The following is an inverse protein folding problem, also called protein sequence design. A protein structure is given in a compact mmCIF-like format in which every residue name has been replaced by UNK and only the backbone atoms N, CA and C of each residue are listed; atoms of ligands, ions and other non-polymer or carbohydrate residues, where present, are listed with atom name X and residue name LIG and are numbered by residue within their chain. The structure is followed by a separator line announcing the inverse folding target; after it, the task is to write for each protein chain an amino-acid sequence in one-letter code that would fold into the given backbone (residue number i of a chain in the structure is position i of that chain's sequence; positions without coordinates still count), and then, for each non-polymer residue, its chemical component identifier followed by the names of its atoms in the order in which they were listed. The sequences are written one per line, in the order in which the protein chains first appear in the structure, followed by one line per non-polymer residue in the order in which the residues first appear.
data_IF_162787563632
#
_entry.id   IF_162787563632
#
_cell.length_a   1.000
_cell.length_b   1.000
_cell.length_c   1.000
_cell.angle_alpha   90.00
_cell.angle_beta   90.00
_cell.angle_gamma   90.00
#
_symmetry.space_group_name_H-M   'P 1'
#
loop_
_entity.id
_entity.type
_entity.pdbx_description
1 polymer ?
#
# COMPACT_ATOMS: atom_id res chain seq x y z
N UNK A 1 4.57 -18.47 -6.85
CA UNK A 1 3.84 -17.25 -6.80
C UNK A 1 4.47 -16.72 -8.01
N UNK A 2 5.12 -16.36 -8.58
CA UNK A 2 5.49 -15.60 -9.84
C UNK A 2 4.30 -15.48 -10.79
N UNK A 3 3.86 -16.81 -11.10
CA UNK A 3 2.87 -17.48 -12.26
C UNK A 3 1.43 -16.85 -12.03
N UNK A 4 1.32 -17.55 -10.44
CA UNK A 4 -0.20 -16.76 -9.40
C UNK A 4 -0.31 -15.64 -10.26
N UNK A 5 0.90 -14.60 -10.02
CA UNK A 5 1.04 -13.12 -9.84
C UNK A 5 0.39 -12.87 -11.05
N UNK A 6 1.20 -13.30 -12.19
CA UNK A 6 1.14 -13.11 -13.71
C UNK A 6 -0.67 -12.85 -13.87
N UNK A 7 -1.28 -14.36 -13.57
CA UNK A 7 -2.36 -15.08 -13.66
C UNK A 7 -3.53 -13.47 -13.13
N UNK A 8 -3.11 -13.33 -12.16
CA UNK A 8 -4.15 -12.68 -11.05
C UNK A 8 -3.84 -11.13 -12.17
N UNK A 9 -2.61 -10.66 -12.10
CA UNK A 9 -2.56 -9.40 -13.13
C UNK A 9 -3.37 -9.23 -14.56
N UNK A 10 -2.84 -10.63 -15.23
CA UNK A 10 -3.79 -10.54 -16.67
C UNK A 10 -5.30 -10.21 -16.25
N UNK A 11 -5.42 -11.29 -15.26
CA UNK A 11 -7.29 -10.83 -14.84
C UNK A 11 -8.07 -9.75 -14.57
N UNK A 12 -6.68 -8.99 -14.01
CA UNK A 12 -7.56 -7.71 -13.93
C UNK A 12 -7.65 -6.82 -14.92
N UNK A 13 -6.02 -6.94 -16.07
CA UNK A 13 -6.33 -6.03 -17.12
C UNK A 13 -7.48 -6.57 -17.93
N UNK A 14 -7.97 -7.64 -18.02
CA UNK A 14 -9.01 -8.13 -19.06
C UNK A 14 -10.57 -7.35 -18.45
N UNK A 15 -10.50 -6.71 -17.71
CA UNK A 15 -11.57 -5.69 -16.43
C UNK A 15 -10.84 -4.72 -16.99
N UNK A 16 -9.93 -3.90 -17.79
CA UNK A 16 -9.54 -2.82 -17.81
C UNK A 16 -8.76 -2.23 -16.62
N UNK A 17 -8.24 -2.86 -15.99
CA UNK A 17 -7.79 -2.17 -14.53
C UNK A 17 -6.44 -1.71 -15.48
N UNK A 18 -6.09 -0.80 -15.14
CA UNK A 18 -4.40 -0.44 -15.57
C UNK A 18 -3.41 -0.74 -14.39
N UNK A 19 -3.18 -1.82 -14.64
CA UNK A 19 -2.36 -2.33 -12.80
C UNK A 19 -0.90 -2.14 -12.48
N UNK A 20 -0.70 -1.87 -11.72
CA UNK A 20 1.06 -2.06 -11.28
C UNK A 20 1.22 -3.18 -10.40
N UNK A 21 2.07 -3.92 -10.48
CA UNK A 21 2.33 -5.20 -9.47
C UNK A 21 4.34 -5.28 -9.55
N UNK A 22 4.83 -4.40 -9.03
CA UNK A 22 6.25 -4.56 -8.66
C UNK A 22 6.60 -5.59 -7.99
N UNK A 23 6.16 -6.60 -6.55
CA UNK A 23 6.54 -7.95 -5.91
C UNK A 23 5.69 -8.94 -6.44
N UNK A 24 6.01 -10.09 -6.30
CA UNK A 24 5.30 -11.29 -6.60
C UNK A 24 4.11 -11.28 -5.23
N UNK A 25 2.86 -11.76 -5.64
CA UNK A 25 1.48 -12.21 -4.84
C UNK A 25 1.03 -10.69 -4.58
N UNK A 26 1.06 -9.68 -5.15
CA UNK A 26 0.20 -8.10 -5.11
C UNK A 26 0.28 -7.91 -6.49
N UNK A 27 -0.84 -6.95 -6.46
CA UNK A 27 -1.37 -6.24 -7.86
C UNK A 27 -2.38 -4.63 -7.41
N UNK A 28 -2.20 -4.01 -7.98
CA UNK A 28 -3.08 -2.65 -7.42
C UNK A 28 -3.29 -1.96 -8.53
N UNK A 29 -4.21 -1.16 -8.51
CA UNK A 29 -4.90 -0.72 -9.78
C UNK A 29 -5.62 0.72 -8.90
N UNK A 30 -6.44 2.01 -9.40
CA UNK A 30 -7.42 2.47 -9.49
C UNK A 30 -8.28 2.40 -10.20
N UNK A 31 -9.47 2.34 -8.39
CA UNK A 31 -10.70 2.17 -8.86
C UNK A 31 -11.76 3.13 -9.55
N UNK A 32 -11.10 4.22 -9.25
CA UNK A 32 -11.70 5.36 -9.76
C UNK A 32 -11.55 5.30 -11.85
N UNK A 33 -11.02 4.91 -12.10
CA UNK A 33 -11.00 4.91 -13.90
C UNK A 33 -11.74 3.63 -14.11
N UNK A 34 -11.88 2.91 -13.65
CA UNK A 34 -12.90 1.81 -13.68
C UNK A 34 -14.69 1.76 -13.66
N UNK A 35 -15.12 2.80 -12.54
CA UNK A 35 -16.30 3.51 -12.02
C UNK A 35 -17.45 3.26 -13.47
N UNK A 36 -16.73 4.27 -14.82
CA UNK A 36 -17.02 4.45 -16.00
C UNK A 36 -17.63 2.82 -17.05
N UNK A 37 -16.56 1.97 -16.37
CA UNK A 37 -16.76 1.00 -17.49
C UNK A 37 -17.72 0.19 -16.56
N UNK A 38 -17.19 -0.18 -15.37
CA UNK A 38 -18.53 -1.40 -14.73
C UNK A 38 -19.63 -0.29 -14.12
N UNK A 39 -19.96 0.73 -14.67
CA UNK A 39 -21.23 1.39 -14.58
C UNK A 39 -21.77 1.92 -13.02
N UNK A 40 -20.57 2.26 -12.21
CA UNK A 40 -21.01 2.46 -10.42
C UNK A 40 -20.13 2.84 -9.97
N UNK A 41 -20.13 2.56 -8.80
CA UNK A 41 -19.47 3.07 -7.37
C UNK A 41 -18.42 1.85 -7.02
N UNK A 42 -17.38 2.66 -6.22
CA UNK A 42 -16.27 1.83 -5.98
C UNK A 42 -16.84 0.30 -5.43
N UNK A 43 -17.85 -0.27 -5.26
CA UNK A 43 -18.30 -1.73 -4.19
C UNK A 43 -18.55 -2.37 -5.66
N UNK A 44 -19.47 -2.09 -6.64
CA UNK A 44 -19.32 -2.50 -7.74
C UNK A 44 -18.27 -3.15 -8.47
N UNK A 45 -16.89 -1.88 -8.82
CA UNK A 45 -15.71 -2.30 -9.20
C UNK A 45 -15.07 -3.52 -8.08
N UNK A 46 -15.36 -3.51 -6.83
CA UNK A 46 -14.25 -4.58 -6.46
C UNK A 46 -15.08 -5.79 -6.36
N UNK A 47 -16.63 -5.45 -7.07
CA UNK A 47 -17.37 -7.04 -6.57
C UNK A 47 -17.07 -7.98 -8.65
N UNK A 48 -16.61 -6.88 -9.54
CA UNK A 48 -15.69 -7.42 -10.47
C UNK A 48 -14.75 -7.88 -10.46
N UNK A 49 -13.72 -6.96 -9.78
CA UNK A 49 -12.63 -7.26 -9.56
C UNK A 49 -12.59 -8.82 -8.67
N UNK A 50 -13.19 -8.96 -7.57
CA UNK A 50 -13.30 -9.93 -7.04
C UNK A 50 -13.50 -11.44 -8.02
N UNK A 51 -13.94 -11.56 -8.63
CA UNK A 51 -15.27 -12.25 -9.84
C UNK A 51 -13.59 -12.61 -10.12
N UNK A 52 -13.08 -11.65 -11.33
CA UNK A 52 -11.88 -11.76 -12.31
C UNK A 52 -11.15 -12.59 -11.24
N UNK A 53 -10.35 -12.29 -10.40
CA UNK A 53 -9.43 -13.04 -9.57
C UNK A 53 -9.59 -14.54 -9.03
N UNK A 54 -10.77 -14.37 -8.89
CA UNK A 54 -11.16 -16.21 -7.64
C UNK A 54 -10.92 -15.51 -6.65
N UNK A 55 -11.55 -16.69 -5.66
CA UNK A 55 -11.41 -16.91 -4.56
C UNK A 55 -9.93 -17.31 -3.81
N UNK A 56 -8.83 -16.58 -2.72
CA UNK A 56 -7.56 -16.36 -2.53
C UNK A 56 -6.56 -15.34 -2.41
N UNK A 57 -6.52 -14.44 -3.36
CA UNK A 57 -6.74 -13.23 -2.91
C UNK A 57 -6.99 -11.98 -1.90
N UNK A 58 -6.38 -11.42 -0.63
CA UNK A 58 -7.36 -10.63 -0.15
C UNK A 58 -7.08 -9.17 -1.15
N UNK A 59 -8.34 -8.60 -0.85
CA UNK A 59 -8.77 -7.09 -1.46
C UNK A 59 -9.16 -6.27 -0.17
N UNK A 60 -8.56 -5.00 -0.74
CA UNK A 60 -8.67 -4.33 0.57
C UNK A 60 -9.12 -2.86 -0.67
N UNK A 61 -9.26 -1.78 0.30
CA UNK A 61 -9.57 -0.43 -0.65
C UNK A 61 -8.59 0.90 0.30
N UNK A 62 -8.20 1.42 -0.13
CA UNK A 62 -7.41 2.75 0.16
C UNK A 62 -6.89 3.86 -0.54
N UNK A 63 -6.98 5.10 -0.07
CA UNK A 63 -6.90 6.28 -0.96
C UNK A 63 -5.36 6.00 -1.45
N UNK A 64 -4.36 5.07 -1.17
CA UNK A 64 -2.76 4.96 -1.68
C UNK A 64 -2.64 3.55 -1.55
N UNK A 65 -1.28 3.50 -2.25
CA UNK A 65 -0.95 1.78 -2.80
C UNK A 65 -0.28 1.29 -0.80
N UNK A 66 0.39 2.34 -0.39
CA UNK A 66 0.26 1.73 1.28
C UNK A 66 -0.18 1.64 1.90
N UNK A 67 -1.65 2.18 1.89
CA UNK A 67 -2.89 2.00 2.97
C UNK A 67 -3.25 0.43 2.29
N UNK A 68 -3.83 0.66 1.17
CA UNK A 68 -4.26 -0.35 0.16
C UNK A 68 -4.06 -1.89 0.41
N UNK A 69 -2.56 -1.83 0.86
CA UNK A 69 -1.97 -2.72 1.02
C UNK A 69 -2.13 -3.33 2.58
N UNK A 70 -2.18 -2.48 3.36
CA UNK A 70 -2.85 -2.65 4.73
C UNK A 70 -3.95 -2.87 5.01
N UNK A 71 -5.11 -2.45 4.10
CA UNK A 71 -6.11 -2.78 3.96
C UNK A 71 -6.84 -4.24 3.03
N UNK A 72 -5.55 -4.27 2.34
CA UNK A 72 -5.77 -5.86 2.06
C UNK A 72 -5.98 -7.03 2.98
N UNK A 73 -4.82 -6.96 3.70
CA UNK A 73 -4.64 -7.88 4.85
C UNK A 73 -5.83 -7.85 6.11
N UNK A 74 -6.15 -6.73 5.77
CA UNK A 74 -8.03 -6.74 6.70
C UNK A 74 -8.94 -7.20 5.88
N UNK A 75 -8.75 -7.36 4.92
CA UNK A 75 -10.04 -7.04 4.17
C UNK A 75 -11.03 -6.32 4.03
N UNK A 76 -10.84 -4.86 4.35
CA UNK A 76 -11.06 -3.46 4.54
C UNK A 76 -11.10 -2.47 3.53
N UNK A 77 -12.27 -1.73 3.44
CA UNK A 77 -11.90 -0.02 2.76
C UNK A 77 -11.81 0.79 3.48
N UNK A 78 -10.82 1.33 3.38
CA UNK A 78 -10.91 2.47 3.86
C UNK A 78 -10.90 4.14 2.59
N UNK A 79 -11.76 5.33 3.79
CA UNK A 79 -11.65 6.11 2.68
C UNK A 79 -10.67 7.58 3.27
N UNK A 80 -10.61 8.48 2.22
CA UNK A 80 -9.71 9.50 2.87
C UNK A 80 -9.77 9.70 4.54
N UNK A 81 -10.83 9.88 4.59
CA UNK A 81 -11.38 11.06 6.14
C UNK A 81 -10.70 9.99 7.24
N UNK A 82 -10.73 8.30 6.73
CA UNK A 82 -10.06 7.36 7.81
C UNK A 82 -8.51 7.09 7.43
N UNK A 83 -8.40 7.51 6.90
CA UNK A 83 -7.03 7.33 6.45
C UNK A 83 -5.65 7.34 7.46
N UNK A 84 -5.88 8.40 8.10
CA UNK A 84 -5.01 8.58 9.57
C UNK A 84 -5.44 7.89 10.94
N UNK A 85 -6.46 7.57 11.03
CA UNK A 85 -6.82 6.49 12.03
C UNK A 85 -6.83 5.64 11.63
N UNK A 86 -6.95 5.00 10.53
CA UNK A 86 -6.84 4.01 9.94
C UNK A 86 -4.77 3.06 10.02
N UNK A 87 -4.07 4.09 9.93
CA UNK A 87 -2.81 3.95 9.76
C UNK A 87 -2.23 4.19 11.10
N UNK A 88 -2.66 5.02 12.00
CA UNK A 88 -2.13 5.55 13.78
C UNK A 88 -1.58 4.25 13.92
N UNK A 89 -2.84 2.83 13.79
CA UNK A 89 -2.19 2.33 14.87
C UNK A 89 -1.10 0.75 14.84
N UNK A 90 -0.62 1.15 13.19
CA UNK A 90 -0.14 -0.27 12.39
C UNK A 90 1.18 -0.21 12.71
N UNK A 91 2.02 -0.86 13.18
CA UNK A 91 3.40 -1.28 13.31
C UNK A 91 4.42 -0.95 12.38
N UNK A 92 5.59 0.21 12.66
CA UNK A 92 6.28 0.30 12.00
C UNK A 92 7.33 -0.91 10.71
N UNK A 93 6.89 -1.82 11.17
CA UNK A 93 7.33 -3.01 10.37
C UNK A 93 6.49 -3.64 9.33
N UNK A 94 5.51 -2.78 8.36
CA UNK A 94 5.19 -2.67 7.59
C UNK A 94 5.61 -2.04 6.48
N UNK A 95 6.30 -1.06 6.66
CA UNK A 95 7.39 -0.11 6.08
C UNK A 95 8.24 -1.02 4.99
N UNK A 96 9.04 -2.39 5.53
CA UNK A 96 9.79 -2.33 4.72
C UNK A 96 9.50 -2.84 2.72
N UNK A 97 8.37 -3.35 3.17
CA UNK A 97 7.60 -3.74 2.06
C UNK A 97 7.48 -2.82 1.27
N UNK A 98 7.78 -1.36 1.19
CA UNK A 98 7.26 -0.17 0.44
C UNK A 98 8.93 0.81 0.75
N UNK A 99 9.09 0.62 1.14
CA UNK A 99 10.77 1.43 0.97
C UNK A 99 11.11 0.78 -0.06
N UNK A 100 11.53 1.79 -1.11
CA UNK A 100 12.54 1.33 -2.33
C UNK A 100 14.02 1.65 -1.97
N UNK A 101 14.00 0.53 -1.22
CA UNK A 101 15.72 0.17 -0.61
C UNK A 101 16.06 -1.10 -0.39
N UNK A 102 17.11 -1.57 -0.20
CA UNK A 102 17.45 -3.00 -0.07
C UNK A 102 16.90 -3.74 1.34
N UNK A 103 16.48 -4.74 0.98
CA UNK A 103 15.90 -5.16 2.17
C UNK A 103 15.87 -5.22 3.85
N UNK A 104 17.78 -5.05 3.66
CA UNK A 104 18.29 -5.00 4.68
C UNK A 104 18.55 -3.68 5.10
N UNK A 105 18.37 -2.84 4.59
CA UNK A 105 18.66 -1.42 4.99
C UNK A 105 17.06 -0.79 5.68
N UNK A 106 15.86 -1.36 4.87
CA UNK A 106 14.95 -0.93 5.19
C UNK A 106 14.85 -1.84 6.88
N UNK A 107 14.99 -3.27 7.33
CA UNK A 107 14.82 -3.51 8.27
C UNK A 107 15.67 -2.94 8.86
N UNK A 108 17.21 -2.92 9.38
CA UNK A 108 18.05 -2.08 10.04
C UNK A 108 16.94 -0.71 10.21
N UNK A 109 16.29 0.03 9.45
CA UNK A 109 15.79 1.39 9.92
C UNK A 109 14.76 1.18 10.66
N UNK A 110 13.57 -0.24 10.65
CA UNK A 110 12.59 -0.33 11.19
C UNK A 110 13.40 -0.73 12.59
N UNK A 111 14.45 -1.74 12.91
CA UNK A 111 15.17 -2.14 13.96
C UNK A 111 15.45 -0.64 15.05
N UNK A 112 15.99 0.36 14.64
CA UNK A 112 16.77 1.66 14.85
C UNK A 112 14.71 2.08 15.37
N UNK A 113 14.08 1.97 14.78
CA UNK A 113 12.92 3.13 14.99
C UNK A 113 12.66 2.75 16.56
N UNK A 114 12.16 1.07 16.48
CA UNK A 114 12.01 -0.08 17.86
C UNK A 114 12.66 -0.07 18.99
N UNK A 115 13.99 0.67 18.45
CA UNK A 115 14.82 0.68 19.92
C UNK A 115 14.91 2.03 20.55
N UNK A 116 13.85 2.87 19.43
CA UNK A 116 13.73 4.60 20.05
C UNK A 116 12.64 4.32 20.71
N UNK A 117 11.60 3.30 20.49
CA UNK A 117 10.54 3.40 21.68
C UNK A 117 9.58 3.65 20.02
N UNK A 118 9.52 3.94 18.97
CA UNK A 118 9.27 4.08 17.47
C UNK A 118 8.32 2.87 16.97
N UNK A 119 7.32 2.62 17.86
CA UNK A 119 6.76 1.27 17.41
C UNK A 119 5.17 1.35 16.60
N UNK A 120 5.17 2.33 16.23
CA UNK A 120 4.01 2.98 15.38
C UNK A 120 3.77 3.32 14.39
N UNK A 121 3.51 3.77 12.93
CA UNK A 121 3.09 4.94 11.99
C UNK A 121 2.69 6.28 12.64
N UNK A 122 1.66 6.06 13.78
CA UNK A 122 1.02 7.33 14.73
C UNK A 122 2.80 8.39 15.31
N UNK A 123 3.58 7.17 16.05
CA UNK A 123 4.86 7.40 16.66
C UNK A 123 6.08 8.22 15.47
N UNK A 124 5.77 7.46 14.44
CA UNK A 124 6.68 7.96 13.04
C UNK A 124 6.28 9.23 13.01
N UNK A 125 4.86 9.33 12.70
CA UNK A 125 4.33 10.30 11.59
C UNK A 125 4.43 11.81 12.30
N UNK A 126 4.53 11.76 14.18
CA UNK A 126 4.59 13.39 14.31
C UNK A 126 5.94 13.50 14.56
N UNK A 127 7.04 12.80 14.25
CA UNK A 127 8.70 13.29 14.39
C UNK A 127 8.80 14.30 13.05
N UNK A 128 9.35 15.57 13.75
CA UNK A 128 9.52 16.16 12.40
C UNK A 128 10.04 15.71 11.12
N UNK A 129 9.91 16.58 9.93
CA UNK A 129 10.87 15.93 8.49
C UNK A 129 12.43 16.14 8.91
N UNK A 130 12.97 17.17 9.54
CA UNK A 130 14.27 17.19 9.53
C UNK A 130 14.73 16.69 10.70
N UNK A 131 14.04 16.26 11.89
CA UNK A 131 14.92 15.38 12.78
C UNK A 131 14.68 14.05 12.09
N UNK A 132 13.71 13.53 11.13
CA UNK A 132 13.80 12.05 10.71
C UNK A 132 15.43 12.11 9.39
N UNK A 133 15.14 13.53 8.87
CA UNK A 133 16.28 13.48 7.58
C UNK A 133 17.93 13.30 8.55
N UNK A 134 18.02 14.04 9.40
CA UNK A 134 18.88 14.31 10.63
C UNK A 134 19.40 12.83 10.64
N UNK A 135 18.38 12.20 11.07
CA UNK A 135 18.74 11.02 12.04
C UNK A 135 18.69 9.27 11.17
N UNK A 136 18.06 9.65 9.84
CA UNK A 136 17.60 8.27 9.30
C UNK A 136 17.77 9.19 7.70
N UNK A 137 18.13 9.94 7.31
CA UNK A 137 18.74 9.67 5.66
C UNK A 137 17.09 10.26 4.94
N UNK A 138 17.18 9.79 3.55
CA UNK A 138 16.24 9.72 2.52
C UNK A 138 15.45 8.73 3.20
N UNK A 139 15.58 7.81 3.14
CA UNK A 139 14.96 6.04 3.66
C UNK A 139 14.28 6.89 4.96
N UNK A 140 14.27 7.03 6.04
CA UNK A 140 13.79 7.97 7.10
C UNK A 140 12.54 8.74 6.35
N UNK A 141 12.79 9.47 6.13
CA UNK A 141 12.26 10.58 5.25
C UNK A 141 11.17 10.10 4.60
N UNK A 142 10.88 8.66 3.80
CA UNK A 142 9.97 7.83 2.81
C UNK A 142 9.33 7.64 3.89
N UNK A 143 9.94 6.87 4.71
CA UNK A 143 9.10 5.90 5.87
C UNK A 143 8.09 6.75 6.16
N UNK A 144 8.74 7.92 6.91
CA UNK A 144 7.94 8.94 7.20
C UNK A 144 6.44 9.85 6.47
N UNK A 145 7.05 10.04 5.39
CA UNK A 145 5.83 10.17 4.18
C UNK A 145 4.36 8.86 4.14
N UNK A 146 4.87 7.85 4.33
CA UNK A 146 3.98 6.50 4.08
C UNK A 146 3.56 6.53 5.67
N UNK A 147 3.92 6.32 6.37
CA UNK A 147 3.51 6.51 8.04
C UNK A 147 2.05 7.95 8.26
N UNK A 148 2.64 8.37 7.55
CA UNK A 148 1.18 10.33 6.85
C UNK A 148 0.26 9.73 6.29
N UNK A 149 0.83 8.91 5.60
CA UNK A 149 -0.57 8.63 4.15
C UNK A 149 -0.01 8.62 3.11
N UNK A 150 0.75 9.22 2.49
CA UNK A 150 1.58 10.06 1.66
C UNK A 150 2.63 8.72 0.80
N UNK A 151 1.96 8.64 -0.58
CA UNK A 151 2.59 7.45 -1.17
C UNK A 151 2.64 8.27 -2.44
N UNK A 152 3.49 7.51 -3.19
CA UNK A 152 3.72 7.74 -4.83
C UNK A 152 2.64 7.14 -5.22
N UNK A 153 1.84 7.94 -6.69
CA UNK A 153 1.16 7.38 -7.61
C UNK A 153 1.53 6.05 -8.11
N UNK A 154 0.78 5.50 -8.38
CA UNK A 154 0.61 4.22 -8.83
C UNK A 154 1.21 4.54 -10.75
N UNK A 155 2.20 3.12 -10.66
CA UNK A 155 3.14 3.40 -12.19
C UNK A 155 2.20 1.97 -13.06
N UNK A 156 1.16 1.97 -13.62
CA UNK A 156 0.68 0.63 -14.08
C UNK A 156 1.82 0.11 -15.40
N UNK A 157 1.87 -1.30 -15.52
CA UNK A 157 2.55 -1.63 -16.53
C UNK A 157 2.08 -1.11 -17.79
N UNK A 158 2.89 -1.04 -18.88
CA UNK A 158 2.76 -0.76 -20.33
C UNK A 158 1.76 -1.66 -21.06
#
# INVERSE_FOLDING_TARGET
MAEATETMVRRLEAIGAAVESERPGEAFFAVDGLRGIHGGDRDGVLAVAREAIGPGPRIGTAPNRFAAYAAAWKRTSVSESELHLFLAPLSVSILPLRLDAPGREAQELVLTLQRLGIETLQGLSRISADRVADRFGPLGQRARRLAGGRDDPLRPRA
#
